data_IF_372202168508
#
_entry.id   IF_372202168508
#
_cell.length_a   1.000
_cell.length_b   1.000
_cell.length_c   1.000
_cell.angle_alpha   90.00
_cell.angle_beta   90.00
_cell.angle_gamma   90.00
#
_symmetry.space_group_name_H-M   'P 1'
#
loop_
_entity.id
_entity.type
_entity.pdbx_description
1 polymer ?
#
# COMPACT_ATOMS: atom_id res chain seq x y z
N UNK A 1 -53.36 -44.91 -36.65
CA UNK A 1 -53.35 -44.46 -35.54
C UNK A 1 -51.82 -43.70 -35.16
N UNK A 2 -51.26 -42.86 -35.26
CA UNK A 2 -50.26 -42.15 -34.55
C UNK A 2 -50.33 -41.54 -33.66
N UNK A 3 -48.90 -42.04 -32.56
CA UNK A 3 -49.59 -42.44 -30.89
C UNK A 3 -49.04 -41.08 -31.03
N UNK A 4 -49.50 -39.49 -29.74
CA UNK A 4 -49.46 -38.62 -29.36
C UNK A 4 -47.67 -38.68 -29.10
N UNK A 5 -46.52 -38.25 -29.71
CA UNK A 5 -45.49 -37.97 -29.15
C UNK A 5 -45.71 -37.12 -27.84
N UNK A 6 -45.52 -37.37 -26.31
CA UNK A 6 -45.90 -36.95 -25.21
C UNK A 6 -44.38 -35.65 -25.52
N UNK A 7 -44.69 -34.09 -24.64
CA UNK A 7 -43.95 -33.09 -24.77
C UNK A 7 -42.79 -33.57 -24.32
N UNK A 8 -42.17 -32.74 -24.93
CA UNK A 8 -40.37 -33.26 -24.29
C UNK A 8 -40.40 -31.66 -23.09
N UNK A 9 -39.79 -32.89 -21.87
CA UNK A 9 -40.00 -31.82 -20.65
C UNK A 9 -39.05 -30.75 -20.86
N UNK A 10 -39.15 -29.96 -20.81
CA UNK A 10 -38.60 -28.58 -20.41
C UNK A 10 -36.78 -28.80 -20.13
N UNK A 11 -35.47 -28.18 -20.69
CA UNK A 11 -34.23 -28.43 -20.43
C UNK A 11 -34.02 -28.18 -19.11
N UNK A 12 -33.61 -29.13 -17.88
CA UNK A 12 -33.52 -28.74 -16.95
C UNK A 12 -32.92 -27.36 -16.82
N UNK A 13 -33.34 -26.34 -15.26
CA UNK A 13 -33.00 -24.73 -14.99
C UNK A 13 -31.86 -25.04 -14.24
N UNK A 14 -30.67 -24.33 -14.60
CA UNK A 14 -29.30 -24.35 -13.82
C UNK A 14 -29.75 -23.73 -12.25
N UNK A 15 -29.67 -24.85 -11.32
CA UNK A 15 -29.38 -24.34 -10.19
C UNK A 15 -28.49 -23.24 -9.48
N UNK A 16 -29.42 -22.22 -9.84
CA UNK A 16 -28.42 -20.87 -9.27
C UNK A 16 -27.45 -20.57 -8.05
N UNK A 17 -28.08 -21.61 -6.80
CA UNK A 17 -27.16 -21.42 -5.41
C UNK A 17 -25.70 -21.97 -6.61
N UNK A 18 -25.61 -23.19 -6.67
CA UNK A 18 -24.42 -23.67 -7.32
C UNK A 18 -23.74 -22.79 -8.52
N UNK A 19 -24.36 -22.12 -9.65
CA UNK A 19 -23.84 -21.15 -10.35
C UNK A 19 -23.34 -20.22 -9.78
N UNK A 20 -24.18 -19.46 -8.61
CA UNK A 20 -23.18 -18.45 -7.62
C UNK A 20 -22.19 -18.96 -7.02
N UNK A 21 -22.20 -20.51 -6.63
CA UNK A 21 -20.85 -20.82 -5.92
C UNK A 21 -19.52 -20.79 -7.01
N UNK A 22 -20.12 -21.22 -7.98
CA UNK A 22 -19.15 -21.78 -9.42
C UNK A 22 -18.53 -19.83 -9.67
N UNK A 23 -19.50 -18.94 -9.12
CA UNK A 23 -18.68 -17.75 -9.90
C UNK A 23 -18.10 -17.30 -8.46
N UNK A 24 -18.12 -17.45 -7.42
CA UNK A 24 -17.36 -17.03 -6.25
C UNK A 24 -15.99 -17.66 -6.41
N UNK A 25 -16.01 -19.13 -6.63
CA UNK A 25 -14.91 -19.61 -6.55
C UNK A 25 -13.94 -19.52 -7.67
N UNK A 26 -14.71 -18.99 -8.90
CA UNK A 26 -14.16 -18.51 -10.09
C UNK A 26 -12.82 -17.34 -9.56
N UNK A 27 -14.15 -16.42 -8.99
CA UNK A 27 -13.34 -14.86 -8.63
C UNK A 27 -12.49 -14.95 -7.51
N UNK A 28 -12.41 -16.11 -6.77
CA UNK A 28 -11.53 -16.44 -5.49
C UNK A 28 -10.16 -17.06 -6.58
N UNK A 29 -10.22 -17.74 -7.20
CA UNK A 29 -9.05 -18.97 -7.68
C UNK A 29 -8.51 -17.42 -9.07
N UNK A 30 -9.30 -16.45 -9.61
CA UNK A 30 -8.57 -15.50 -10.47
C UNK A 30 -7.86 -14.38 -9.51
N UNK A 31 -8.27 -13.88 -8.39
CA UNK A 31 -7.43 -13.30 -7.22
C UNK A 31 -6.28 -14.14 -6.84
N UNK A 32 -6.68 -15.17 -6.62
CA UNK A 32 -5.54 -15.95 -5.72
C UNK A 32 -4.07 -16.13 -6.57
N UNK A 33 -4.12 -16.60 -8.29
CA UNK A 33 -3.51 -16.54 -9.40
C UNK A 33 -2.95 -14.99 -9.40
N UNK A 34 -3.68 -13.90 -9.69
CA UNK A 34 -3.25 -12.74 -9.66
C UNK A 34 -2.32 -12.28 -8.25
N UNK A 35 -2.39 -12.42 -7.08
CA UNK A 35 -1.35 -12.90 -6.16
C UNK A 35 -0.23 -13.34 -6.69
N UNK A 36 -0.40 -14.73 -7.26
CA UNK A 36 0.80 -14.97 -7.50
C UNK A 36 1.79 -14.61 -8.50
N UNK A 37 1.46 -14.19 -9.75
CA UNK A 37 1.82 -14.06 -10.81
C UNK A 37 2.60 -12.47 -9.81
N UNK A 38 1.89 -11.46 -9.15
CA UNK A 38 2.51 -10.27 -8.40
C UNK A 38 3.41 -10.83 -7.21
N UNK A 39 3.70 -12.10 -6.74
CA UNK A 39 4.71 -12.36 -6.11
C UNK A 39 5.55 -12.56 -7.32
N UNK A 40 5.58 -12.87 -8.06
CA UNK A 40 7.07 -12.90 -9.12
C UNK A 40 8.31 -11.65 -9.05
N UNK A 41 7.42 -10.58 -8.49
CA UNK A 41 8.30 -9.49 -8.94
C UNK A 41 8.16 -8.24 -7.54
N UNK A 42 8.80 -7.72 -6.80
CA UNK A 42 8.89 -6.78 -6.43
C UNK A 42 7.98 -5.49 -6.47
N UNK A 43 8.08 -5.53 -7.73
CA UNK A 43 7.63 -4.35 -9.11
C UNK A 43 5.96 -4.59 -9.17
N UNK A 44 5.35 -5.74 -9.16
CA UNK A 44 3.87 -6.02 -9.11
C UNK A 44 3.12 -5.87 -7.80
N UNK A 45 1.98 -5.29 -8.28
CA UNK A 45 1.02 -5.15 -7.05
C UNK A 45 0.43 -6.11 -7.27
N UNK A 46 -0.81 -6.62 -6.37
CA UNK A 46 -1.78 -7.57 -6.32
C UNK A 46 -2.77 -6.83 -7.20
N UNK A 47 -3.61 -7.69 -8.21
CA UNK A 47 -5.16 -6.99 -8.96
C UNK A 47 -5.87 -5.69 -7.39
N UNK A 48 -6.28 -6.70 -6.47
CA UNK A 48 -7.19 -6.03 -5.49
C UNK A 48 -6.69 -4.44 -5.04
N UNK A 49 -5.31 -4.27 -4.31
CA UNK A 49 -4.80 -3.74 -4.42
C UNK A 49 -4.52 -2.44 -5.21
N UNK A 50 -4.17 -2.86 -6.43
CA UNK A 50 -4.02 -1.68 -7.62
C UNK A 50 -5.46 -1.07 -7.97
N UNK A 51 -6.45 -1.97 -7.92
CA UNK A 51 -8.16 -1.41 -7.99
C UNK A 51 -8.05 -0.53 -6.79
N UNK A 52 -7.73 -0.71 -5.71
CA UNK A 52 -7.53 -0.04 -4.65
C UNK A 52 -7.68 0.73 -4.43
N UNK A 53 -6.15 1.26 -5.11
CA UNK A 53 -5.18 2.02 -4.97
C UNK A 53 -5.69 3.28 -5.69
N UNK A 54 -7.03 2.81 -7.09
CA UNK A 54 -7.08 3.51 -7.87
C UNK A 54 -8.42 4.64 -7.48
N UNK A 55 -9.21 3.65 -6.29
CA UNK A 55 -11.21 3.35 -5.92
C UNK A 55 -9.98 5.06 -4.66
N UNK A 56 -9.61 5.16 -4.50
CA UNK A 56 -8.67 5.69 -2.94
C UNK A 56 -8.38 7.07 -3.94
N UNK A 57 -7.91 6.95 -4.86
CA UNK A 57 -7.61 8.46 -5.44
C UNK A 57 -8.48 8.93 -6.25
N UNK A 58 -10.13 7.99 -6.61
CA UNK A 58 -11.14 8.30 -7.32
C UNK A 58 -12.03 8.92 -6.37
N UNK A 59 -11.77 8.81 -5.33
CA UNK A 59 -12.93 9.35 -3.94
C UNK A 59 -12.82 10.78 -3.26
N UNK A 60 -14.16 11.66 -3.45
CA UNK A 60 -13.87 12.78 -3.33
C UNK A 60 -13.92 12.83 -2.03
N UNK A 61 -12.98 13.80 -1.23
CA UNK A 61 -12.47 14.53 0.19
C UNK A 61 -13.57 13.90 1.44
N UNK A 62 -14.47 14.62 0.82
CA UNK A 62 -15.81 13.98 1.75
C UNK A 62 -16.11 12.77 2.47
N UNK A 63 -15.94 11.73 1.24
CA UNK A 63 -15.72 10.71 1.79
C UNK A 63 -14.77 9.74 2.26
N UNK A 64 -13.61 10.12 1.85
CA UNK A 64 -12.11 9.82 2.62
C UNK A 64 -12.49 10.34 4.02
N UNK A 65 -12.62 11.79 4.19
CA UNK A 65 -12.66 12.18 5.98
C UNK A 65 -13.89 11.81 6.28
N UNK A 66 -14.79 11.23 5.78
CA UNK A 66 -15.79 10.67 6.71
C UNK A 66 -15.38 8.97 7.19
N UNK A 67 -14.83 8.37 6.20
CA UNK A 67 -14.02 6.83 6.54
C UNK A 67 -12.93 7.19 7.61
N UNK A 68 -12.22 8.20 7.51
CA UNK A 68 -11.17 7.90 8.12
C UNK A 68 -11.25 8.48 9.87
N UNK A 69 -12.35 9.36 9.95
CA UNK A 69 -13.44 9.36 10.91
C UNK A 69 -13.68 8.33 11.97
N UNK A 70 -14.20 7.46 11.06
CA UNK A 70 -15.10 6.15 11.00
C UNK A 70 -14.37 5.11 11.67
N UNK A 71 -13.15 5.12 10.87
CA UNK A 71 -12.31 4.04 11.08
C UNK A 71 -10.79 3.30 11.54
N UNK A 72 -10.40 5.56 11.70
CA UNK A 72 -9.08 5.67 12.21
C UNK A 72 -7.62 5.29 11.34
N UNK A 73 -7.23 5.01 12.12
CA UNK A 73 -5.50 3.85 11.38
C UNK A 73 -6.12 2.61 10.93
N UNK A 74 -7.43 2.30 10.69
CA UNK A 74 -7.64 1.15 9.64
C UNK A 74 -8.64 1.26 8.59
N UNK A 75 -8.59 2.50 8.40
CA UNK A 75 -9.48 3.01 7.04
C UNK A 75 -8.98 2.41 5.81
N UNK A 76 -7.93 1.92 5.56
CA UNK A 76 -7.07 0.79 4.41
C UNK A 76 -7.66 -0.88 4.79
N UNK A 77 -7.43 -0.80 5.99
CA UNK A 77 -8.40 -2.12 6.10
C UNK A 77 -9.53 -2.62 5.84
N UNK A 78 -10.24 -1.54 6.13
CA UNK A 78 -11.64 -1.35 6.22
C UNK A 78 -11.95 -1.54 4.35
N UNK A 79 -11.35 -0.97 3.68
CA UNK A 79 -11.48 -0.26 2.56
C UNK A 79 -11.24 -1.74 1.81
N UNK A 80 -9.83 -2.64 1.66
CA UNK A 80 -9.48 -4.01 1.43
C UNK A 80 -10.86 -4.91 1.55
N UNK A 81 -11.38 -5.06 2.87
CA UNK A 81 -12.26 -5.54 3.34
C UNK A 81 -13.32 -5.42 2.85
N UNK A 82 -14.00 -4.52 2.08
CA UNK A 82 -14.80 -3.97 1.47
C UNK A 82 -14.64 -3.94 0.01
N UNK A 83 -13.59 -4.11 -0.55
CA UNK A 83 -13.36 -4.24 -1.89
C UNK A 83 -13.60 -6.15 -2.19
N UNK A 84 -12.87 -7.14 -1.20
CA UNK A 84 -13.15 -8.28 -1.49
C UNK A 84 -14.21 -9.28 -1.24
N UNK A 85 -15.21 -7.96 -0.43
CA UNK A 85 -16.66 -7.86 0.02
C UNK A 85 -17.61 -8.08 -1.27
N UNK A 86 -17.15 -6.75 -2.10
CA UNK A 86 -17.96 -6.34 -3.50
C UNK A 86 -17.46 -7.87 -4.70
N UNK A 87 -16.30 -7.40 -4.68
CA UNK A 87 -15.55 -8.47 -5.32
C UNK A 87 -16.37 -10.49 -4.96
N UNK A 88 -16.59 -10.62 -4.59
CA UNK A 88 -17.37 -11.70 -3.65
C UNK A 88 -18.85 -11.63 -4.36
N UNK A 89 -19.24 -10.92 -3.82
CA UNK A 89 -20.70 -10.61 -4.14
C UNK A 89 -20.86 -10.67 -6.01
N UNK A 90 -19.60 -9.69 -6.13
CA UNK A 90 -19.99 -9.83 -8.05
C UNK A 90 -19.76 -11.11 -8.68
N UNK A 91 -18.73 -11.66 -8.01
CA UNK A 91 -18.96 -13.29 -8.60
C UNK A 91 -19.96 -14.29 -8.41
N UNK A 92 -20.95 -14.21 -7.34
CA UNK A 92 -21.94 -14.79 -7.07
C UNK A 92 -22.99 -14.04 -8.16
N UNK A 93 -23.07 -13.01 -8.54
CA UNK A 93 -24.13 -12.70 -9.31
C UNK A 93 -23.66 -13.05 -11.12
N UNK A 94 -22.21 -12.58 -11.60
CA UNK A 94 -21.56 -13.52 -12.65
C UNK A 94 -21.65 -14.81 -12.70
N UNK A 95 -21.81 -15.39 -11.53
CA UNK A 95 -22.02 -16.88 -11.81
C UNK A 95 -23.31 -17.23 -11.97
N UNK A 96 -24.54 -17.09 -11.67
CA UNK A 96 -25.90 -17.27 -12.29
C UNK A 96 -26.24 -16.27 -13.73
N UNK A 97 -25.51 -15.43 -13.84
CA UNK A 97 -25.98 -15.10 -15.01
C UNK A 97 -25.10 -15.46 -15.77
N UNK A 98 -23.85 -15.90 -16.21
CA UNK A 98 -22.74 -16.80 -16.41
C UNK A 98 -23.97 -18.29 -17.00
N UNK A 99 -24.39 -18.92 -15.79
CA UNK A 99 -25.34 -20.11 -15.85
C UNK A 99 -26.32 -20.14 -17.05
N UNK A 100 -27.15 -18.83 -17.32
CA UNK A 100 -27.95 -18.90 -18.33
C UNK A 100 -27.21 -18.09 -19.85
N UNK A 101 -26.06 -17.56 -19.86
CA UNK A 101 -25.03 -17.19 -21.11
C UNK A 101 -23.61 -17.11 -21.20
N UNK A 102 -23.03 -18.27 -21.05
CA UNK A 102 -21.76 -17.90 -20.38
C UNK A 102 -20.78 -16.86 -21.14
N UNK A 103 -21.08 -16.32 -22.13
CA UNK A 103 -20.38 -15.24 -22.48
C UNK A 103 -20.73 -14.14 -21.30
N UNK A 104 -21.81 -14.04 -20.87
CA UNK A 104 -22.02 -12.76 -19.67
C UNK A 104 -20.91 -13.07 -18.55
N UNK A 105 -20.91 -14.06 -18.16
CA UNK A 105 -19.33 -14.34 -16.91
C UNK A 105 -18.33 -14.16 -17.58
N UNK A 106 -17.70 -14.52 -19.31
CA UNK A 106 -16.73 -14.24 -19.05
C UNK A 106 -16.29 -12.89 -19.43
N UNK A 107 -17.56 -12.18 -19.76
CA UNK A 107 -17.08 -10.38 -20.16
C UNK A 107 -17.04 -9.77 -19.39
N UNK A 108 -17.72 -10.14 -17.81
CA UNK A 108 -17.81 -9.31 -16.32
C UNK A 108 -16.27 -10.16 -16.05
N UNK A 109 -15.91 -11.15 -15.95
CA UNK A 109 -14.38 -11.18 -15.80
C UNK A 109 -13.58 -10.93 -16.26
N UNK A 110 -13.40 -10.62 -17.68
CA UNK A 110 -12.69 -9.75 -18.72
C UNK A 110 -13.11 -8.55 -18.40
N UNK A 111 -14.11 -7.65 -17.78
CA UNK A 111 -13.86 -6.35 -17.78
C UNK A 111 -13.25 -5.84 -16.14
N UNK A 112 -13.37 -6.84 -15.56
CA UNK A 112 -12.61 -7.16 -13.93
C UNK A 112 -11.19 -7.05 -14.49
N UNK A 113 -10.45 -7.92 -15.32
CA UNK A 113 -9.24 -7.47 -15.43
C UNK A 113 -8.47 -6.65 -16.62
N UNK A 114 -9.59 -6.09 -17.32
CA UNK A 114 -9.47 -4.68 -17.96
C UNK A 114 -8.94 -3.60 -16.62
N UNK A 115 -10.17 -3.63 -15.65
CA UNK A 115 -9.92 -2.50 -15.15
C UNK A 115 -8.50 -2.91 -14.08
N UNK A 116 -8.24 -3.91 -13.80
CA UNK A 116 -7.02 -4.34 -13.24
C UNK A 116 -5.91 -3.88 -13.94
N UNK A 117 -5.82 -3.79 -15.44
CA UNK A 117 -4.81 -3.77 -16.31
C UNK A 117 -4.66 -2.16 -16.23
N UNK A 118 -5.70 -1.24 -15.93
CA UNK A 118 -5.52 0.42 -16.61
C UNK A 118 -5.52 1.29 -15.06
N UNK A 119 -6.22 0.26 -13.55
CA UNK A 119 -5.62 0.41 -12.40
C UNK A 119 -3.93 0.56 -12.71
N UNK A 120 -3.65 -0.95 -12.63
CA UNK A 120 -1.73 -1.03 -12.50
C UNK A 120 -0.96 -0.40 -13.10
N UNK A 121 -1.47 0.33 -14.46
CA UNK A 121 -0.85 1.39 -15.91
C UNK A 121 -0.76 2.36 -14.89
N UNK A 122 -1.66 2.69 -13.65
CA UNK A 122 -1.64 4.13 -13.30
C UNK A 122 -1.34 4.38 -12.18
N UNK A 123 0.00 2.95 -12.12
CA UNK A 123 0.23 3.28 -10.30
C UNK A 123 1.56 3.86 -10.68
N UNK A 124 2.16 4.48 -9.58
CA UNK A 124 3.74 5.73 -10.26
C UNK A 124 4.90 4.38 -10.12
N UNK A 125 5.60 4.60 -10.90
CA UNK A 125 7.00 3.73 -11.51
C UNK A 125 6.44 2.18 -11.94
N UNK A 126 4.65 1.48 -12.28
CA UNK A 126 4.45 0.83 -12.90
C UNK A 126 5.00 0.37 -13.92
N UNK A 127 5.83 -1.18 -14.20
CA UNK A 127 6.84 -1.32 -15.48
C UNK A 127 5.35 -1.56 -16.55
N UNK A 128 5.86 -2.09 -17.84
CA UNK A 128 5.35 -2.05 -18.68
C UNK A 128 4.17 -3.28 -19.14
N UNK A 129 4.96 -3.79 -18.26
CA UNK A 129 3.84 -5.73 -17.72
C UNK A 129 3.08 -5.31 -16.23
N UNK A 130 3.16 -4.10 -15.52
CA UNK A 130 2.12 -4.17 -14.85
C UNK A 130 1.25 -4.86 -14.65
N UNK A 131 -0.10 -4.98 -15.88
CA UNK A 131 -0.99 -5.40 -15.68
C UNK A 131 -1.35 -6.97 -15.96
N UNK A 132 0.26 -7.77 -16.08
CA UNK A 132 0.14 -9.26 -15.94
C UNK A 132 -0.73 -9.77 -14.83
N UNK A 133 -0.64 -9.26 -13.66
CA UNK A 133 -1.47 -10.19 -12.39
C UNK A 133 -3.21 -10.37 -12.85
N UNK A 134 -3.58 -9.04 -13.46
CA UNK A 134 -4.98 -9.54 -13.99
C UNK A 134 -5.36 -9.94 -14.90
N UNK A 135 -4.54 -9.73 -15.98
CA UNK A 135 -4.99 -10.74 -17.50
C UNK A 135 -4.75 -12.28 -16.74
N UNK A 136 -3.64 -12.61 -16.26
CA UNK A 136 -3.72 -14.26 -16.15
C UNK A 136 -4.44 -14.62 -14.91
N UNK A 137 -4.93 -13.63 -14.10
CA UNK A 137 -5.88 -13.98 -13.02
C UNK A 137 -7.54 -14.17 -13.58
N UNK A 138 -7.81 -12.95 -14.64
CA UNK A 138 -8.76 -13.14 -15.22
C UNK A 138 -9.61 -13.90 -16.53
N UNK A 139 -8.09 -14.76 -16.70
CA UNK A 139 -7.84 -15.49 -18.30
C UNK A 139 -8.28 -17.31 -17.45
N UNK A 140 -7.65 -17.45 -16.45
CA UNK A 140 -7.53 -18.22 -15.11
C UNK A 140 -8.95 -18.20 -14.99
N UNK A 141 -9.41 -17.49 -14.69
CA UNK A 141 -10.77 -17.31 -13.71
C UNK A 141 -12.09 -17.44 -14.99
N UNK A 142 -11.88 -17.12 -16.36
CA UNK A 142 -13.43 -17.20 -17.00
C UNK A 142 -12.76 -19.00 -17.28
N UNK A 143 -11.68 -19.76 -17.51
CA UNK A 143 -11.52 -21.23 -17.54
C UNK A 143 -11.86 -22.08 -16.54
N UNK A 144 -11.64 -21.74 -15.33
CA UNK A 144 -12.38 -21.89 -14.18
C UNK A 144 -13.63 -21.93 -14.10
N UNK A 145 -13.96 -20.87 -14.38
CA UNK A 145 -15.69 -20.07 -14.31
C UNK A 145 -16.61 -21.14 -15.49
N UNK A 146 -15.59 -21.91 -16.43
CA UNK A 146 -16.23 -22.90 -17.46
C UNK A 146 -16.44 -24.32 -17.10
N UNK A 147 -14.77 -24.67 -16.20
CA UNK A 147 -14.67 -26.06 -16.35
C UNK A 147 -16.25 -26.38 -15.02
N UNK A 148 -16.32 -25.55 -13.94
CA UNK A 148 -17.27 -25.81 -12.93
C UNK A 148 -19.25 -25.75 -13.25
N UNK A 149 -18.86 -24.42 -14.02
CA UNK A 149 -20.35 -24.65 -15.22
C UNK A 149 -20.51 -26.05 -15.93
N UNK A 150 -19.62 -26.09 -16.36
CA UNK A 150 -19.87 -27.76 -16.89
C UNK A 150 -20.08 -29.21 -16.16
N UNK A 151 -20.18 -28.82 -15.05
CA UNK A 151 -20.41 -29.70 -13.75
C UNK A 151 -21.84 -29.78 -13.32
N UNK A 152 -22.41 -28.63 -13.77
CA UNK A 152 -23.85 -27.90 -13.77
C UNK A 152 -25.25 -28.12 -14.82
N UNK A 153 -26.16 -29.44 -14.86
CA UNK A 153 -26.75 -29.29 -15.43
C UNK A 153 -27.36 -28.31 -16.00
N UNK A 154 -27.55 -27.83 -17.10
CA UNK A 154 -28.50 -26.82 -18.01
C UNK A 154 -27.64 -25.76 -18.05
N UNK A 155 -26.53 -25.41 -17.31
CA UNK A 155 -25.88 -24.34 -17.13
C UNK A 155 -25.11 -23.98 -18.48
N UNK A 156 -25.08 -22.95 -19.13
CA UNK A 156 -24.58 -22.54 -20.11
C UNK A 156 -22.83 -22.65 -19.63
N UNK A 157 -22.14 -23.10 -20.97
CA UNK A 157 -20.70 -23.49 -20.77
C UNK A 157 -19.65 -23.41 -22.48
N UNK A 158 -18.72 -23.26 -22.21
CA UNK A 158 -17.66 -23.30 -23.56
C UNK A 158 -17.54 -24.57 -24.56
N UNK A 159 -17.92 -25.85 -23.61
CA UNK A 159 -18.01 -27.53 -24.19
C UNK A 159 -19.33 -27.84 -24.26
N UNK A 160 -20.47 -26.79 -24.48
CA UNK A 160 -21.66 -27.18 -24.65
C UNK A 160 -21.50 -27.65 -26.37
N UNK A 161 -21.93 -28.99 -26.96
CA UNK A 161 -22.22 -29.44 -27.89
C UNK A 161 -24.08 -28.63 -28.45
N UNK A 162 -24.14 -28.44 -29.75
CA UNK A 162 -25.37 -27.57 -30.50
C UNK A 162 -26.54 -28.63 -29.68
N UNK A 163 -27.58 -28.31 -29.38
CA UNK A 163 -28.47 -28.90 -28.77
C UNK A 163 -29.01 -29.99 -29.64
N UNK A 164 -28.87 -30.10 -31.07
CA UNK A 164 -29.55 -30.97 -31.74
C UNK A 164 -29.05 -32.78 -31.70
N UNK A 165 -28.11 -33.09 -30.71
CA UNK A 165 -27.84 -34.32 -30.58
C UNK A 165 -28.49 -35.30 -29.30
N UNK A 166 -28.82 -34.13 -28.27
CA UNK A 166 -28.97 -34.28 -26.79
C UNK A 166 -30.46 -35.36 -26.75
N UNK A 167 -31.17 -35.99 -27.55
CA UNK A 167 -32.61 -35.86 -27.33
C UNK A 167 -33.06 -37.52 -27.44
N UNK A 168 -31.93 -38.39 -26.83
CA UNK A 168 -31.89 -40.02 -26.83
C UNK A 168 -31.52 -40.39 -25.84
N UNK A 169 -31.94 -39.98 -24.25
CA UNK A 169 -31.38 -41.50 -23.19
C UNK A 169 -32.17 -40.97 -22.63
N UNK A 170 -33.05 -42.00 -22.23
CA UNK A 170 -33.93 -42.00 -20.59
C UNK A 170 -33.62 -42.39 -19.40
N UNK A 171 -34.35 -41.68 -18.66
CA UNK A 171 -34.74 -41.94 -17.26
C UNK A 171 -33.45 -42.51 -16.18
N UNK A 172 -32.43 -41.17 -15.92
CA UNK A 172 -32.14 -41.91 -14.40
C UNK A 172 -31.93 -40.77 -13.43
N UNK A 173 -33.30 -39.83 -13.25
CA UNK A 173 -33.07 -38.22 -12.63
C UNK A 173 -32.73 -38.04 -11.34
N UNK A 174 -32.66 -39.45 -10.32
CA UNK A 174 -32.56 -39.45 -8.91
C UNK A 174 -30.82 -39.78 -9.18
N UNK A 175 -30.37 -40.36 -9.98
CA UNK A 175 -28.80 -41.03 -10.02
C UNK A 175 -27.98 -40.51 -11.10
N UNK A 176 -28.77 -39.22 -12.08
CA UNK A 176 -27.73 -38.26 -12.78
C UNK A 176 -28.01 -37.33 -11.66
N UNK A 177 -28.79 -36.70 -11.26
CA UNK A 177 -29.04 -36.03 -9.90
C UNK A 177 -27.99 -35.48 -8.58
N UNK A 178 -27.52 -36.97 -8.46
CA UNK A 178 -26.75 -37.24 -7.61
C UNK A 178 -24.72 -37.29 -7.75
N UNK A 179 -25.00 -37.80 -8.93
CA UNK A 179 -24.09 -38.27 -9.61
C UNK A 179 -23.37 -36.64 -10.01
N UNK A 180 -24.38 -36.09 -10.76
CA UNK A 180 -24.11 -34.35 -11.09
C UNK A 180 -23.69 -33.40 -9.78
N UNK A 181 -24.40 -33.48 -8.59
CA UNK A 181 -24.07 -33.19 -7.42
C UNK A 181 -22.72 -33.54 -6.41
N UNK A 182 -22.61 -35.17 -6.77
CA UNK A 182 -20.90 -35.24 -6.47
C UNK A 182 -19.82 -34.72 -7.65
N UNK A 183 -19.89 -34.95 -8.67
CA UNK A 183 -19.18 -34.34 -9.81
C UNK A 183 -19.03 -32.80 -9.33
N UNK A 184 -20.14 -31.83 -9.15
CA UNK A 184 -19.82 -30.55 -8.64
C UNK A 184 -19.22 -30.62 -7.38
N UNK A 185 -19.37 -31.16 -6.29
CA UNK A 185 -18.73 -30.87 -5.02
C UNK A 185 -17.40 -31.66 -5.27
N UNK A 186 -16.58 -32.44 -6.26
CA UNK A 186 -15.28 -32.94 -6.83
C UNK A 186 -14.48 -31.84 -7.24
N UNK A 187 -15.16 -30.85 -7.79
CA UNK A 187 -14.48 -30.18 -8.79
C UNK A 187 -14.98 -28.88 -8.23
N UNK A 188 -15.52 -28.12 -7.83
CA UNK A 188 -15.82 -27.45 -7.08
C UNK A 188 -14.71 -26.97 -5.73
N UNK A 189 -14.56 -28.76 -4.90
CA UNK A 189 -14.02 -28.69 -4.02
C UNK A 189 -12.32 -28.63 -4.29
N UNK A 190 -12.12 -29.12 -5.25
CA UNK A 190 -10.36 -29.35 -5.99
C UNK A 190 -10.13 -27.73 -6.63
N UNK A 191 -11.01 -27.30 -7.42
CA UNK A 191 -10.41 -25.56 -7.77
C UNK A 191 -10.58 -24.82 -6.26
N UNK A 192 -11.02 -25.38 -5.10
CA UNK A 192 -10.89 -24.46 -4.56
C UNK A 192 -9.87 -24.69 -3.17
N UNK A 193 -9.59 -25.55 -3.48
CA UNK A 193 -8.50 -26.33 -2.89
C UNK A 193 -6.94 -26.11 -3.66
N UNK A 194 -6.89 -26.22 -4.74
CA UNK A 194 -5.87 -25.60 -5.56
C UNK A 194 -5.98 -23.83 -5.80
N UNK A 195 -6.87 -23.17 -5.73
CA UNK A 195 -6.87 -21.74 -5.58
C UNK A 195 -6.43 -21.21 -3.85
N UNK A 196 -6.64 -22.30 -3.13
CA UNK A 196 -6.04 -21.88 -1.46
C UNK A 196 -4.77 -22.38 -1.86
N UNK A 197 -4.50 -23.26 -2.25
CA UNK A 197 -2.90 -23.37 -2.84
C UNK A 197 -2.11 -22.51 -3.36
N UNK A 198 -2.42 -21.95 -4.42
CA UNK A 198 -1.69 -20.90 -5.37
C UNK A 198 -1.73 -19.34 -4.17
N UNK A 199 -2.82 -19.44 -3.57
CA UNK A 199 -3.07 -18.31 -2.62
C UNK A 199 -1.93 -17.99 -1.75
N UNK A 200 -1.53 -19.33 -0.31
CA UNK A 200 -0.64 -19.20 -0.07
C UNK A 200 1.20 -19.87 -0.46
N UNK A 201 0.78 -20.09 -2.04
CA UNK A 201 2.29 -19.76 -2.58
C UNK A 201 2.68 -18.49 -3.39
N UNK A 202 1.39 -17.71 -3.38
CA UNK A 202 1.68 -16.52 -3.69
C UNK A 202 1.88 -15.50 -2.75
N UNK A 203 1.56 -15.33 -1.18
CA UNK A 203 1.88 -15.06 -0.16
C UNK A 203 3.26 -15.63 0.39
N UNK A 204 3.62 -16.78 -0.03
CA UNK A 204 5.04 -16.87 0.82
C UNK A 204 6.24 -16.57 -0.33
N UNK A 205 5.79 -16.66 -2.08
CA UNK A 205 6.77 -16.08 -2.72
C UNK A 205 7.03 -14.42 -2.58
N UNK A 206 5.54 -13.42 -1.62
CA UNK A 206 6.03 -12.43 -1.24
C UNK A 206 6.92 -12.20 -0.30
N UNK A 207 6.53 -13.43 0.79
CA UNK A 207 7.76 -13.00 1.89
C UNK A 207 9.22 -13.67 1.56
N UNK A 208 9.29 -14.25 0.41
CA UNK A 208 10.70 -13.90 -0.01
C UNK A 208 11.20 -12.34 -0.08
N UNK A 209 10.23 -11.74 -0.65
CA UNK A 209 10.59 -9.92 -0.36
C UNK A 209 11.04 -9.11 0.93
N UNK A 210 10.30 -10.26 2.05
CA UNK A 210 10.13 -9.71 3.42
C UNK A 210 11.35 -8.65 3.53
N UNK A 211 10.86 -7.45 3.98
CA UNK A 211 12.37 -6.93 4.52
C UNK A 211 12.17 -7.11 6.45
N UNK A 212 10.79 -7.98 6.72
CA UNK A 212 11.33 -8.16 8.33
C UNK A 212 12.44 -8.82 8.72
N UNK A 213 12.70 -9.81 7.60
CA UNK A 213 13.98 -10.65 8.19
C UNK A 213 15.39 -9.81 8.21
N UNK A 214 15.68 -8.77 6.72
CA UNK A 214 16.52 -8.30 6.14
C UNK A 214 16.54 -7.48 7.89
N UNK A 215 15.65 -6.39 8.02
CA UNK A 215 15.45 -5.95 8.67
C UNK A 215 15.93 -6.18 10.13
N UNK A 216 16.13 -7.44 10.88
CA UNK A 216 16.11 -7.70 12.13
C UNK A 216 17.68 -8.65 12.03
N UNK A 217 18.52 -8.51 11.12
CA UNK A 217 19.86 -8.84 10.60
C UNK A 217 20.40 -7.57 10.11
N UNK A 218 19.70 -6.57 10.54
CA UNK A 218 20.72 -5.12 10.50
C UNK A 218 21.57 -5.01 11.60
N UNK A 219 22.74 -4.64 11.74
CA UNK A 219 23.80 -4.34 12.44
C UNK A 219 23.98 -2.44 12.27
N UNK A 220 22.98 -1.76 13.32
CA UNK A 220 23.76 -0.31 13.09
C UNK A 220 25.11 -0.54 13.39
N UNK A 221 25.56 1.05 12.71
CA UNK A 221 27.12 1.38 13.40
C UNK A 221 26.43 2.24 14.92
N UNK A 222 27.52 2.07 15.70
CA UNK A 222 28.20 3.66 16.54
C UNK A 222 28.00 4.88 15.39
N UNK A 223 27.12 6.42 16.03
CA UNK A 223 26.90 7.14 15.63
C UNK A 223 28.68 7.86 15.83
N UNK A 224 29.23 8.41 15.36
CA UNK A 224 30.60 9.53 14.78
C UNK A 224 30.07 10.75 16.13
N UNK A 225 28.45 11.18 15.71
CA UNK A 225 28.18 12.15 16.90
C UNK A 225 27.34 11.70 17.48
N UNK A 226 27.10 10.88 18.82
CA UNK A 226 25.64 10.39 19.37
C UNK A 226 24.99 11.28 20.25
N UNK A 227 23.67 11.53 19.69
CA UNK A 227 22.42 12.36 20.33
C UNK A 227 22.54 12.61 21.79
N UNK A 228 22.82 13.96 22.70
CA UNK A 228 22.59 14.23 24.10
C UNK A 228 21.60 13.40 24.48
N UNK A 229 21.69 12.79 26.00
CA UNK A 229 20.16 12.87 26.86
C UNK A 229 19.13 14.03 26.91
N UNK A 230 17.72 13.42 26.99
CA UNK A 230 17.24 14.54 27.51
C UNK A 230 17.00 15.46 28.31
N UNK A 231 17.45 16.39 28.66
CA UNK A 231 17.38 17.09 29.79
C UNK A 231 16.03 16.94 30.58
N UNK A 232 16.23 17.11 31.94
CA UNK A 232 15.27 16.68 32.79
C UNK A 232 14.12 17.71 33.01
N UNK A 233 15.07 18.84 32.43
CA UNK A 233 14.08 19.99 32.35
C UNK A 233 12.90 20.37 31.40
N UNK A 234 12.93 19.42 29.83
CA UNK A 234 12.37 18.80 28.86
C UNK A 234 11.15 18.02 29.06
N UNK A 235 11.60 17.37 30.49
CA UNK A 235 10.91 16.30 30.37
C UNK A 235 9.31 16.69 31.47
N UNK A 236 8.31 16.26 31.52
CA UNK A 236 6.93 17.36 31.94
C UNK A 236 6.33 15.92 32.89
N UNK A 237 6.54 15.94 34.45
CA UNK A 237 6.02 14.79 34.88
C UNK A 237 4.23 15.16 35.26
N UNK A 238 3.41 14.60 34.44
CA UNK A 238 2.36 15.22 33.91
C UNK A 238 1.87 13.68 33.71
N UNK A 239 0.36 13.47 33.99
CA UNK A 239 -0.35 12.35 33.17
C UNK A 239 -0.99 13.25 31.92
N UNK A 240 -0.68 12.13 30.95
CA UNK A 240 -1.60 12.52 29.63
C UNK A 240 -0.21 13.22 28.47
N UNK A 241 0.74 13.72 29.36
CA UNK A 241 1.76 14.41 28.14
C UNK A 241 2.86 13.54 27.20
N UNK A 242 3.17 14.33 26.48
CA UNK A 242 3.54 12.93 25.25
C UNK A 242 5.06 12.84 25.80
N UNK A 243 5.55 11.67 25.35
CA UNK A 243 7.32 11.75 25.85
C UNK A 243 7.90 13.13 25.07
N UNK A 244 8.95 12.87 24.93
CA UNK A 244 10.08 13.77 24.71
C UNK A 244 10.53 13.58 23.36
N UNK A 245 10.45 11.68 23.51
CA UNK A 245 10.87 10.99 22.14
C UNK A 245 9.87 9.82 22.23
N UNK A 246 9.19 9.94 20.84
CA UNK A 246 7.66 9.59 21.00
C UNK A 246 8.13 7.64 20.48
N UNK A 247 8.23 6.78 20.93
CA UNK A 247 8.19 5.40 20.65
C UNK A 247 7.98 4.93 19.24
N UNK A 248 8.66 4.23 18.42
CA UNK A 248 8.55 3.71 17.41
C UNK A 248 6.88 3.44 17.09
N UNK A 249 6.03 2.71 17.79
CA UNK A 249 5.01 1.76 17.69
C UNK A 249 4.22 3.39 17.55
N UNK A 250 4.58 4.34 18.46
CA UNK A 250 3.35 5.60 18.73
C UNK A 250 3.67 6.66 17.71
N UNK A 251 4.88 6.69 16.85
CA UNK A 251 5.27 7.57 15.69
C UNK A 251 3.90 7.44 14.60
N UNK A 252 3.90 8.56 14.30
CA UNK A 252 2.81 8.86 13.41
C UNK A 252 3.23 7.89 11.83
N UNK A 253 1.78 7.30 11.24
CA UNK A 253 2.49 7.08 10.09
C UNK A 253 1.45 7.85 8.82
N UNK A 254 2.02 8.13 8.09
CA UNK A 254 0.89 8.91 6.64
C UNK A 254 1.71 8.37 5.19
N UNK A 255 0.72 7.73 4.75
CA UNK A 255 1.34 6.48 3.82
C UNK A 255 0.06 6.99 2.47
N UNK A 256 0.82 7.52 1.09
CA UNK A 256 -0.33 6.90 -0.09
C UNK A 256 -0.62 5.55 -0.51
N UNK A 257 0.13 5.07 0.07
CA UNK A 257 -0.06 3.42 -0.33
C UNK A 257 -1.17 2.53 0.55
N UNK A 258 -1.84 1.68 -0.05
CA UNK A 258 -2.69 0.55 0.96
C UNK A 258 -1.69 -0.82 1.64
N UNK A 259 -0.48 -0.83 1.07
CA UNK A 259 0.55 -2.08 1.80
C UNK A 259 1.87 -1.20 1.86
N UNK A 260 2.07 -2.07 2.92
CA UNK A 260 3.96 -1.04 3.22
C UNK A 260 4.62 -1.60 2.34
N UNK A 261 5.80 -0.96 1.66
CA UNK A 261 6.66 -1.97 0.58
C UNK A 261 7.68 -3.05 1.38
N UNK A 262 8.03 -3.95 0.64
CA UNK A 262 8.68 -4.77 1.34
C UNK A 262 10.28 -4.76 0.40
N UNK A 263 10.71 -3.90 1.08
CA UNK A 263 12.26 -3.64 0.39
C UNK A 263 13.84 -4.04 1.30
N UNK A 264 14.28 -5.02 0.93
CA UNK A 264 15.26 -6.01 2.03
C UNK A 264 16.07 -5.07 1.30
N UNK A 265 17.38 -4.64 2.71
CA UNK A 265 18.28 -4.11 2.53
C UNK A 265 19.29 -4.42 1.82
N UNK A 266 19.72 -5.71 1.67
CA UNK A 266 20.55 -6.71 0.43
C UNK A 266 20.38 -6.25 -0.94
N UNK A 267 19.09 -5.53 -1.11
CA UNK A 267 18.67 -5.93 -2.73
C UNK A 267 18.59 -4.48 -2.77
N UNK A 268 18.58 -3.47 -1.86
CA UNK A 268 18.14 -1.89 -1.82
C UNK A 268 19.69 -1.19 -2.92
N UNK A 269 19.47 -0.05 -3.45
CA UNK A 269 20.49 0.30 -3.94
C UNK A 269 19.53 2.00 -3.77
N UNK A 270 20.94 2.86 -3.90
CA UNK A 270 20.38 4.45 -3.97
C UNK A 270 20.95 4.97 -5.44
N UNK A 271 20.29 5.76 -6.18
CA UNK A 271 20.84 6.44 -6.98
C UNK A 271 20.62 8.00 -7.03
N UNK A 272 21.93 8.66 -7.51
CA UNK A 272 22.08 10.35 -6.98
C UNK A 272 22.54 10.57 -8.62
N UNK A 273 21.60 11.28 -8.80
CA UNK A 273 21.94 11.83 -10.76
C UNK A 273 21.43 12.61 -10.92
N UNK A 274 21.22 13.15 -12.45
CA UNK A 274 20.41 14.75 -12.77
C UNK A 274 21.42 15.91 -12.96
N UNK A 275 21.25 17.04 -12.43
CA UNK A 275 22.11 18.42 -12.80
C UNK A 275 23.17 18.16 -11.47
N UNK A 276 24.58 17.31 -11.77
CA UNK A 276 25.22 16.62 -10.87
C UNK A 276 26.70 16.47 -11.63
N UNK A 277 27.96 16.42 -11.46
CA UNK A 277 29.23 16.20 -11.39
C UNK A 277 29.26 15.12 -12.15
N UNK A 278 28.97 14.21 -11.38
CA UNK A 278 28.89 12.45 -11.18
C UNK A 278 27.78 11.76 -10.61
N UNK A 279 27.24 10.90 -11.18
CA UNK A 279 26.53 10.18 -10.63
C UNK A 279 27.07 9.18 -9.70
N UNK A 280 26.09 8.83 -8.92
CA UNK A 280 26.44 7.91 -7.49
C UNK A 280 25.57 6.89 -7.40
N UNK A 281 25.66 5.74 -7.28
CA UNK A 281 25.21 4.47 -6.80
C UNK A 281 25.94 3.66 -5.79
N UNK A 282 25.08 4.18 -4.21
CA UNK A 282 25.32 3.12 -3.31
C UNK A 282 24.47 2.31 -2.86
N UNK A 283 25.33 1.36 -2.60
CA UNK A 283 24.23 0.14 -1.39
C UNK A 283 23.75 0.61 -0.43
N UNK A 284 23.21 -0.63 0.30
CA UNK A 284 22.78 -0.51 1.69
C UNK A 284 24.05 -0.33 2.53
N UNK A 285 24.68 -1.62 2.22
CA UNK A 285 26.22 -1.87 2.68
C UNK A 285 27.21 -0.50 2.69
N UNK A 286 27.01 0.23 1.40
CA UNK A 286 28.02 1.49 1.59
C UNK A 286 27.84 2.66 2.96
N UNK A 287 26.14 2.78 2.51
CA UNK A 287 25.90 3.36 3.47
C UNK A 287 26.52 3.29 5.47
N UNK A 288 26.21 1.68 5.66
CA UNK A 288 26.81 1.26 6.82
C UNK A 288 28.35 1.52 7.06
N UNK A 289 29.22 1.94 6.41
CA UNK A 289 30.39 2.24 6.34
C UNK A 289 30.62 3.39 5.99
N UNK A 290 29.54 4.77 5.88
CA UNK A 290 29.80 6.13 5.79
C UNK A 290 30.14 6.24 7.33
N UNK A 291 29.98 8.03 7.44
CA UNK A 291 30.31 8.40 8.68
C UNK A 291 28.79 8.66 9.38
N UNK A 292 28.33 8.17 9.94
CA UNK A 292 26.90 8.26 10.44
C UNK A 292 26.86 9.40 11.68
N UNK A 293 25.66 9.73 11.44
CA UNK A 293 25.45 10.86 12.52
C UNK A 293 24.25 10.27 13.15
N UNK A 294 24.09 11.21 14.63
CA UNK A 294 22.83 10.91 15.34
C UNK A 294 22.27 11.82 15.75
N UNK A 295 20.82 12.45 15.26
CA UNK A 295 20.10 13.49 15.08
C UNK A 295 18.96 13.68 15.98
N UNK A 296 18.11 14.32 16.78
CA UNK A 296 16.95 14.30 17.16
C UNK A 296 16.09 15.10 16.48
N UNK A 297 15.09 14.86 15.71
CA UNK A 297 14.28 15.31 15.08
C UNK A 297 13.15 15.27 14.96
N UNK A 298 12.31 16.81 15.56
CA UNK A 298 11.02 16.49 15.67
C UNK A 298 10.07 16.70 14.32
N UNK A 299 9.69 15.66 13.52
CA UNK A 299 8.53 15.60 12.12
C UNK A 299 7.13 15.61 12.43
N UNK A 300 6.71 16.46 11.63
CA UNK A 300 4.92 16.90 11.48
C UNK A 300 4.60 16.56 10.41
N UNK A 301 3.11 16.41 10.06
CA UNK A 301 2.46 16.49 9.02
C UNK A 301 1.45 17.53 8.64
N UNK A 302 1.61 18.13 7.48
CA UNK A 302 0.64 19.26 7.24
C UNK A 302 -0.77 19.00 7.23
N UNK A 303 -1.48 17.81 7.37
CA UNK A 303 -2.56 17.42 8.09
C UNK A 303 -3.02 17.13 9.68
N UNK A 304 -1.43 18.02 10.09
CA UNK A 304 -2.16 17.74 11.48
C UNK A 304 -3.03 19.13 11.87
N UNK A 305 -3.78 18.65 12.65
CA UNK A 305 -4.98 19.94 12.96
C UNK A 305 -4.96 20.62 14.04
N UNK A 306 -4.93 21.54 14.78
CA UNK A 306 -4.80 22.18 16.06
C UNK A 306 -5.31 21.06 17.24
N UNK A 307 -4.24 20.97 17.88
CA UNK A 307 -4.27 20.04 19.00
C UNK A 307 -3.83 18.40 18.44
N UNK A 308 -4.32 18.38 16.59
CA UNK A 308 -3.92 16.69 16.57
C UNK A 308 -2.33 16.36 17.22
N UNK A 309 -2.96 15.07 16.88
CA UNK A 309 -1.09 13.53 17.09
C UNK A 309 -0.61 13.24 15.97
N UNK A 310 -0.41 14.27 15.01
CA UNK A 310 0.42 13.82 13.67
C UNK A 310 1.57 14.65 13.65
N UNK A 311 2.40 14.48 14.75
CA UNK A 311 3.85 14.99 15.56
C UNK A 311 4.42 14.30 16.39
N UNK A 312 6.06 13.99 15.39
CA UNK A 312 6.43 13.30 17.14
C UNK A 312 7.95 13.49 16.82
N UNK A 313 8.50 13.03 17.74
CA UNK A 313 10.05 12.83 17.87
C UNK A 313 10.53 11.88 17.51
N UNK A 314 11.91 11.77 17.01
CA UNK A 314 12.90 10.20 17.34
C UNK A 314 14.23 10.83 17.17
N UNK A 315 15.18 10.11 17.44
CA UNK A 315 17.01 9.75 17.25
C UNK A 315 16.68 9.51 15.92
N UNK A 316 17.35 10.13 14.97
CA UNK A 316 17.95 9.33 13.49
C UNK A 316 18.77 9.17 13.15
N UNK A 317 19.17 8.06 13.19
CA UNK A 317 20.52 7.61 12.84
C UNK A 317 20.93 7.78 11.19
N UNK A 318 21.96 8.28 10.49
CA UNK A 318 21.88 8.69 9.02
C UNK A 318 23.27 9.28 8.49
N UNK A 319 23.22 9.27 7.20
CA UNK A 319 24.51 9.94 6.46
C UNK A 319 24.18 11.53 6.26
N UNK A 320 24.62 12.35 6.67
CA UNK A 320 24.35 13.68 6.38
C UNK A 320 23.92 13.93 4.60
N UNK A 321 22.68 14.72 4.08
CA UNK A 321 22.11 14.72 2.50
C UNK A 321 23.68 15.24 2.14
N UNK A 322 24.09 16.57 2.84
CA UNK A 322 25.10 17.33 2.31
C UNK A 322 26.55 16.62 1.65
N UNK A 323 26.98 15.38 2.64
CA UNK A 323 27.82 14.82 2.53
C UNK A 323 27.51 13.81 0.75
N UNK A 324 26.53 13.67 0.84
CA UNK A 324 26.11 12.69 -0.44
C UNK A 324 26.13 13.74 -1.40
N UNK A 325 25.51 14.62 -1.59
CA UNK A 325 25.20 15.44 -2.58
C UNK A 325 27.06 16.51 -3.10
N UNK A 326 28.04 16.35 -2.38
CA UNK A 326 28.76 17.23 -2.24
C UNK A 326 30.27 15.92 -2.88
N UNK A 327 29.97 14.92 -2.88
CA UNK A 327 30.37 13.50 -3.41
C UNK A 327 29.76 13.00 -4.84
N UNK A 328 28.67 13.36 -5.20
CA UNK A 328 28.02 13.91 -6.65
C UNK A 328 28.46 15.11 -7.37
N UNK A 329 28.49 16.16 -6.66
CA UNK A 329 29.29 17.71 -6.82
C UNK A 329 27.91 18.26 -7.93
N UNK A 330 27.19 18.62 -7.05
CA UNK A 330 25.98 19.34 -7.14
C UNK A 330 26.08 20.71 -8.45
N UNK A 331 25.77 20.67 -9.75
CA UNK A 331 26.06 21.70 -10.81
C UNK A 331 25.44 23.48 -10.27
N UNK A 332 26.22 24.01 -10.89
CA UNK A 332 24.91 25.66 -10.72
C UNK A 332 23.79 25.27 -11.55
N UNK A 333 23.22 25.89 -10.70
CA UNK A 333 21.38 26.01 -11.37
C UNK A 333 20.67 25.17 -11.06
N UNK A 334 21.00 23.82 -10.32
CA UNK A 334 20.66 22.77 -9.50
C UNK A 334 19.33 24.25 -8.39
N UNK A 335 18.14 24.10 -8.43
CA UNK A 335 17.52 24.57 -7.66
C UNK A 335 16.51 23.57 -6.54
N UNK A 336 16.34 22.40 -7.43
CA UNK A 336 15.60 21.08 -6.43
C UNK A 336 16.23 20.15 -5.87
N UNK A 337 15.78 19.36 -5.30
CA UNK A 337 16.46 18.18 -4.67
C UNK A 337 15.31 16.75 -4.61
N UNK A 338 14.83 16.21 -5.71
CA UNK A 338 14.11 15.26 -5.57
C UNK A 338 14.37 14.20 -5.18
N UNK A 339 13.31 13.42 -4.30
CA UNK A 339 13.58 12.95 -3.89
C UNK A 339 12.47 11.26 -4.17
N UNK A 340 13.00 10.12 -4.58
CA UNK A 340 12.11 9.03 -5.26
C UNK A 340 11.99 7.93 -5.05
N UNK A 341 11.27 7.44 -4.26
CA UNK A 341 10.66 5.97 -3.48
C UNK A 341 10.53 4.79 -4.60
N UNK A 342 10.78 3.97 -4.11
CA UNK A 342 10.58 2.47 -4.66
C UNK A 342 9.12 2.27 -5.64
N UNK A 343 8.34 2.91 -4.32
CA UNK A 343 6.85 2.62 -5.31
C UNK A 343 6.72 4.37 -5.76
N UNK A 344 7.76 5.01 -6.46
CA UNK A 344 7.08 6.11 -7.38
C UNK A 344 6.95 7.08 -6.92
N UNK A 345 6.66 7.28 -5.73
CA UNK A 345 6.12 8.83 -4.90
C UNK A 345 7.38 9.44 -4.94
N UNK A 346 7.08 10.88 -5.21
CA UNK A 346 8.57 11.83 -5.20
C UNK A 346 7.93 12.85 -4.09
N UNK A 347 8.98 13.59 -3.56
CA UNK A 347 9.11 15.06 -2.87
C UNK A 347 10.11 15.75 -3.67
N UNK A 348 9.80 16.93 -3.43
CA UNK A 348 11.04 18.06 -3.78
C UNK A 348 10.99 19.28 -2.76
N UNK A 349 12.27 19.47 -2.62
CA UNK A 349 12.52 20.80 -1.91
C UNK A 349 13.75 21.64 -1.94
N UNK A 350 13.79 22.76 -1.71
CA UNK A 350 14.96 23.81 -2.45
C UNK A 350 16.43 23.14 -1.99
N UNK A 351 17.29 23.04 -2.89
CA UNK A 351 18.89 22.64 -2.31
C UNK A 351 19.28 23.66 -1.56
N UNK A 352 19.29 24.97 -0.90
CA UNK A 352 19.56 25.66 -0.57
C UNK A 352 19.38 25.81 1.00
N UNK A 353 18.12 24.56 1.25
CA UNK A 353 17.87 23.77 2.53
C UNK A 353 18.84 23.22 3.10
N UNK A 354 19.69 22.12 2.81
CA UNK A 354 20.96 21.81 3.05
C UNK A 354 21.96 23.10 3.64
N UNK A 355 22.19 24.06 3.30
CA UNK A 355 23.08 25.08 3.57
C UNK A 355 22.91 25.93 5.01
N UNK A 356 21.43 25.94 5.11
CA UNK A 356 20.91 26.52 6.34
C UNK A 356 21.49 26.25 7.74
N UNK A 357 22.00 24.99 8.08
CA UNK A 357 22.51 24.54 9.16
C UNK A 357 21.64 23.41 9.32
N UNK A 358 20.17 22.89 9.65
CA UNK A 358 19.85 22.27 9.84
C UNK A 358 20.13 21.25 9.08
N UNK A 359 19.89 19.65 10.08
CA UNK A 359 20.51 18.64 10.22
C UNK A 359 19.57 17.13 9.04
N UNK A 360 19.81 17.79 7.77
CA UNK A 360 19.23 17.01 6.55
C UNK A 360 20.09 15.43 6.63
N UNK A 361 19.23 14.39 6.65
CA UNK A 361 19.77 12.79 6.66
C UNK A 361 19.03 12.31 5.63
N UNK A 362 20.10 11.06 5.09
CA UNK A 362 19.77 9.44 4.91
C UNK A 362 19.85 8.90 5.60
N UNK A 363 18.52 8.98 6.19
CA UNK A 363 18.35 7.67 7.81
C UNK A 363 18.21 6.89 7.37
N UNK A 364 19.21 5.90 8.16
CA UNK A 364 18.58 4.04 8.31
C UNK A 364 18.41 3.52 9.44
N UNK A 365 18.23 4.54 10.49
CA UNK A 365 18.17 3.87 11.61
C UNK A 365 17.19 5.45 12.44
N UNK A 366 16.26 4.60 13.49
CA UNK A 366 15.69 5.49 14.15
C UNK A 366 14.86 4.93 15.57
N UNK A 367 15.74 5.66 16.81
CA UNK A 367 15.54 5.46 18.17
C UNK A 367 16.33 4.33 18.13
N UNK A 368 17.76 3.95 17.59
CA UNK A 368 18.47 3.06 17.83
C UNK A 368 18.36 1.78 17.55
N UNK A 369 17.28 1.73 16.76
CA UNK A 369 16.89 0.64 15.58
C UNK A 369 16.88 0.91 14.40
N UNK A 370 17.26 0.36 13.71
CA UNK A 370 17.12 -0.12 12.15
C UNK A 370 15.69 0.62 11.75
N UNK A 371 15.19 1.43 10.61
CA UNK A 371 14.00 1.64 10.57
C UNK A 371 13.17 1.04 10.42
N UNK A 372 12.04 1.11 11.20
CA UNK A 372 10.54 0.18 10.84
C UNK A 372 10.45 0.33 9.24
N UNK A 373 9.66 -0.98 8.98
CA UNK A 373 8.83 -0.67 7.85
C UNK A 373 8.46 -0.09 7.55
N UNK A 374 7.30 0.53 8.00
CA UNK A 374 6.52 1.40 8.15
C UNK A 374 6.38 2.66 8.06
N UNK A 375 8.15 3.19 8.44
CA UNK A 375 9.14 4.21 8.71
C UNK A 375 10.24 4.59 7.43
N UNK A 376 10.29 3.22 6.68
CA UNK A 376 10.76 3.74 5.41
C UNK A 376 11.92 2.79 5.54
N UNK A 377 12.32 1.64 5.86
CA UNK A 377 13.16 0.62 5.75
C UNK A 377 13.11 0.27 4.51
N UNK A 378 14.26 0.03 3.89
CA UNK A 378 15.84 0.54 4.60
C UNK A 378 16.51 1.57 4.76
N UNK A 379 16.09 2.77 4.01
CA UNK A 379 16.43 4.37 4.02
C UNK A 379 15.33 4.85 4.07
N UNK A 380 15.81 6.32 4.46
CA UNK A 380 14.64 7.24 4.15
C UNK A 380 15.60 8.79 4.21
N UNK A 381 15.06 9.61 3.23
CA UNK A 381 15.14 10.95 3.55
C UNK A 381 14.08 11.78 5.21
N UNK A 382 14.85 12.65 4.96
CA UNK A 382 14.19 13.46 6.28
C UNK A 382 15.13 15.02 6.28
N UNK A 383 14.01 16.18 6.17
CA UNK A 383 14.61 17.37 6.44
C UNK A 383 13.66 18.13 7.19
N UNK A 384 14.21 18.44 8.18
CA UNK A 384 14.06 18.85 9.37
C UNK A 384 13.14 20.48 8.93
N UNK A 385 11.90 20.90 9.48
CA UNK A 385 11.48 22.60 9.34
C UNK A 385 10.72 22.41 8.24
N UNK A 386 10.59 20.99 7.17
CA UNK A 386 9.75 21.20 6.17
C UNK A 386 8.63 20.34 6.18
N UNK A 387 7.39 20.16 5.67
CA UNK A 387 6.70 19.15 6.01
C UNK A 387 6.46 17.80 5.37
N UNK A 388 6.84 16.90 5.52
CA UNK A 388 6.98 15.91 5.47
C UNK A 388 6.51 15.25 3.84
N UNK A 389 5.81 16.09 3.76
CA UNK A 389 4.91 15.61 1.63
C UNK A 389 6.20 16.01 0.47
N UNK A 390 6.58 16.87 1.37
CA UNK A 390 8.13 18.03 0.39
C UNK A 390 8.96 17.20 1.00
N UNK A 391 9.38 16.44 1.66
CA UNK A 391 10.99 16.74 2.48
C UNK A 391 11.41 15.01 3.42
N UNK A 392 10.00 14.46 3.09
CA UNK A 392 10.17 13.22 4.09
C UNK A 392 10.11 11.55 3.47
N UNK A 393 10.86 11.46 2.28
CA UNK A 393 10.68 10.13 1.05
C UNK A 393 10.86 9.41 2.01
N UNK A 394 9.72 8.18 2.04
CA UNK A 394 10.38 6.91 2.75
C UNK A 394 10.58 6.04 1.64
N UNK A 395 11.35 4.64 1.83
CA UNK A 395 11.99 3.73 0.74
C UNK A 395 12.35 4.25 -0.35
N UNK A 396 13.29 5.79 -0.28
CA UNK A 396 13.88 5.99 -0.84
C UNK A 396 14.87 4.87 -2.11
N UNK A 397 14.80 5.68 -3.19
CA UNK A 397 15.96 4.95 -4.07
C UNK A 397 16.30 5.82 -5.20
N UNK A 398 16.06 6.63 -4.98
CA UNK A 398 16.49 8.08 -6.04
C UNK A 398 16.31 9.05 -5.67
N UNK A 399 17.56 10.20 -5.74
CA UNK A 399 17.97 11.58 -5.20
C UNK A 399 18.37 11.96 -7.27
N UNK A 400 17.32 12.85 -7.40
CA UNK A 400 17.52 13.79 -8.59
C UNK A 400 17.79 15.26 -8.34
N UNK A 401 19.05 15.94 -8.74
CA UNK A 401 18.74 17.35 -8.52
C UNK A 401 18.70 17.81 -9.77
N UNK A 402 17.74 18.76 -9.75
CA UNK A 402 17.02 19.67 -10.70
C UNK A 402 16.36 20.91 -10.43
N UNK A 403 15.25 21.28 -11.30
CA UNK A 403 14.94 22.92 -10.84
C UNK A 403 13.71 22.69 -10.66
N UNK A 404 12.44 23.19 -9.94
CA UNK A 404 11.64 24.01 -9.90
C UNK A 404 10.12 23.72 -11.10
N UNK A 405 10.78 24.71 -12.11
CA UNK A 405 10.48 24.62 -13.36
C UNK A 405 10.31 23.32 -14.23
N UNK A 406 11.60 22.22 -13.74
CA UNK A 406 11.59 21.39 -14.76
C UNK A 406 10.53 20.12 -13.86
N UNK A 407 10.46 19.69 -12.87
CA UNK A 407 9.54 19.34 -12.19
C UNK A 407 9.06 19.65 -10.92
N UNK A 408 7.76 18.52 -11.22
CA UNK A 408 6.67 18.90 -10.44
C UNK A 408 6.52 17.23 -9.63
N UNK A 409 7.13 17.22 -8.49
CA UNK A 409 6.42 16.50 -7.49
C UNK A 409 5.04 15.87 -6.90
N UNK A 410 4.80 14.80 -6.81
CA UNK A 410 3.06 13.94 -6.60
C UNK A 410 2.37 15.27 -5.82
N UNK A 411 2.53 15.92 -4.71
CA UNK A 411 1.70 16.53 -4.45
C UNK A 411 1.32 17.89 -5.10
N UNK A 412 2.69 18.37 -5.49
CA UNK A 412 2.55 19.79 -6.05
C UNK A 412 2.05 20.12 -7.74
N UNK A 413 1.69 18.66 -8.47
CA UNK A 413 0.93 18.32 -9.65
C UNK A 413 -0.75 18.17 -8.72
N UNK A 414 -0.94 18.06 -7.93
CA UNK A 414 -2.37 18.32 -7.31
C UNK A 414 -2.24 19.63 -6.68
N UNK A 415 -1.81 20.95 -7.03
CA UNK A 415 -1.92 22.36 -6.53
C UNK A 415 -1.32 22.69 -5.19
N UNK A 416 -0.27 21.81 -4.45
CA UNK A 416 0.05 21.71 -3.37
C UNK A 416 1.08 22.29 -3.32
N UNK A 417 1.39 23.14 -1.96
CA UNK A 417 2.45 24.21 -2.01
C UNK A 417 4.33 23.24 -2.39
N UNK A 418 5.07 23.89 -3.16
CA UNK A 418 6.37 23.57 -3.29
C UNK A 418 7.38 23.70 -2.06
N UNK A 419 7.35 24.63 -1.49
CA UNK A 419 7.96 24.90 -0.47
C UNK A 419 7.96 24.19 1.19
N UNK A 420 6.31 24.21 1.29
CA UNK A 420 5.92 23.95 2.72
C UNK A 420 6.67 23.97 4.30
N UNK A 421 6.89 24.46 4.39
CA UNK A 421 7.87 24.90 5.73
C UNK A 421 6.81 24.73 6.89
N UNK A 422 7.44 24.25 8.36
CA UNK A 422 6.34 23.84 9.39
C UNK A 422 6.50 25.27 9.54
N UNK A 423 5.25 25.37 10.57
CA UNK A 423 5.04 26.93 11.05
C UNK A 423 5.18 26.66 12.50
N UNK A 424 5.58 27.63 13.31
CA UNK A 424 5.42 27.20 15.11
C UNK A 424 4.43 26.63 15.93
N UNK A 425 4.17 25.65 16.12
CA UNK A 425 2.99 25.01 16.74
C UNK A 425 2.99 24.74 17.99
N UNK A 426 1.75 24.77 18.87
CA UNK A 426 2.13 24.02 19.95
C UNK A 426 0.85 23.89 20.57
N UNK A 427 0.52 22.45 21.26
CA UNK A 427 -0.71 21.61 21.71
C UNK A 427 -0.82 21.50 23.59
N UNK A 428 -2.16 21.62 23.87
CA UNK A 428 -2.17 21.23 24.95
C UNK A 428 -2.40 19.69 25.35
N UNK A 429 -1.08 18.71 25.88
CA UNK A 429 -1.95 17.32 25.78
C UNK A 429 -2.77 17.16 26.99
N UNK A 430 -2.46 17.61 28.40
CA UNK A 430 -3.29 17.57 29.45
C UNK A 430 -3.84 19.11 30.26
N UNK A 431 -5.26 19.12 30.71
CA UNK A 431 -5.89 18.40 30.25
C UNK A 431 -6.41 18.13 28.65
N UNK A 432 -7.43 17.52 28.70
CA UNK A 432 -7.32 16.52 27.29
C UNK A 432 -8.86 17.36 27.27
N UNK A 433 -9.34 17.90 25.28
CA UNK A 433 -10.35 18.43 25.13
C UNK A 433 -11.56 18.33 25.75
N UNK A 434 -12.13 19.39 26.33
CA UNK A 434 -13.15 19.02 26.91
C UNK A 434 -13.70 18.32 28.71
N UNK A 435 -12.24 17.42 28.72
CA UNK A 435 -12.01 17.00 29.81
C UNK A 435 -12.75 18.02 31.30
N UNK A 436 -13.11 17.03 32.51
CA UNK A 436 -13.27 17.71 33.09
C UNK A 436 -12.79 17.34 34.65
N UNK A 437 -11.22 18.20 34.82
CA UNK A 437 -11.04 18.30 36.02
C UNK A 437 -11.78 18.12 36.99
N UNK A 438 -11.13 17.42 38.12
CA UNK A 438 -11.50 17.94 39.57
C UNK A 438 -11.36 19.28 40.57
N UNK A 439 -11.80 19.62 41.44
CA UNK A 439 -11.79 21.00 42.12
C UNK A 439 -10.28 20.52 43.02
N UNK A 440 -9.77 21.84 42.12
CA UNK A 440 -8.22 21.92 42.89
C UNK A 440 -7.16 22.56 41.95
N UNK A 441 -6.11 22.02 41.74
CA UNK A 441 -4.61 21.96 41.33
C UNK A 441 -4.51 21.51 39.62
N UNK A 442 -4.63 21.59 38.59
CA UNK A 442 -4.75 20.85 37.52
C UNK A 442 -3.54 21.07 36.65
N UNK A 443 -2.80 20.23 36.51
CA UNK A 443 -1.60 20.15 35.79
C UNK A 443 -2.06 20.62 34.18
N UNK A 444 -1.61 21.52 33.98
CA UNK A 444 -1.59 21.78 32.16
C UNK A 444 -0.27 21.35 31.50
N UNK A 445 -0.34 20.66 31.16
CA UNK A 445 1.22 20.40 29.82
C UNK A 445 0.81 19.95 28.67
N UNK A 446 1.36 19.89 27.73
CA UNK A 446 1.88 19.84 26.30
C UNK A 446 3.17 20.10 25.59
N UNK A 447 3.10 20.43 24.58
CA UNK A 447 4.07 20.27 23.34
C UNK A 447 4.43 21.79 22.51
N UNK A 448 5.62 22.34 22.29
CA UNK A 448 6.01 23.42 21.26
C UNK A 448 6.84 22.94 20.33
N UNK A 449 6.59 23.34 19.05
CA UNK A 449 7.92 22.90 18.00
C UNK A 449 7.89 24.03 17.33
N UNK A 450 9.11 24.44 16.49
CA UNK A 450 9.72 25.29 15.59
C UNK A 450 11.27 24.97 15.28
N UNK A 451 11.39 23.40 14.09
CA UNK A 451 12.21 22.90 14.42
C UNK A 451 13.94 23.37 13.51
N UNK A 452 13.68 24.51 13.29
CA UNK A 452 14.49 25.47 12.63
C UNK A 452 15.20 26.67 13.47
N UNK A 453 14.04 27.06 14.61
CA UNK A 453 14.57 28.17 15.22
C UNK A 453 14.38 28.00 17.00
N UNK A 454 13.59 26.95 17.43
CA UNK A 454 13.46 26.38 18.83
C UNK A 454 12.47 27.84 18.78
N UNK A 455 12.13 27.21 20.28
CA UNK A 455 11.08 27.66 21.23
C UNK A 455 11.32 28.87 22.39
N UNK A 456 11.36 29.84 22.15
CA UNK A 456 11.61 30.67 23.43
C UNK A 456 11.05 31.07 24.55
N UNK A 457 9.37 31.06 24.32
CA UNK A 457 8.59 31.02 25.33
C UNK A 457 7.26 30.35 24.87
N UNK A 458 6.41 29.67 25.63
CA UNK A 458 4.91 29.33 25.85
C UNK A 458 4.31 29.82 26.95
N UNK A 459 3.23 30.68 26.13
CA UNK A 459 1.96 31.38 27.06
C UNK A 459 1.08 30.56 27.58
N UNK A 460 0.22 30.26 28.80
CA UNK A 460 -0.21 29.35 28.90
C UNK A 460 -1.51 30.50 29.64
#
# INVERSE_FOLDING_TARGET
>A
MDAPTAPADPPPHPSWWRSAIAGLVAAAVALAVGELVAGLSSRLTAPVISVGNRVVDAVPRQVKDTAIDLFGTNDKVALLVGIYTIAALFGLGLGVLAARRFWIGAAGIAAFGVVGVVAASQEVGAPWWAGAPSVVGAVVGVAVLGVVLATIPGAAHPTAADPVEAASRPDSDLAGGLLARRGFLKVTGAVAVIGAGLATSGRWLQSRFSASESRRNVELPAPGEPVPPVADAATVEADGVSPFVTPNADFYRIDTNLTVPQLPAETWGLRIHGMVDQEVELTYQDLLAMDLVEERITMTCVSNEVGGSLVGTADWLGVPLRDLLDRAGVRDGADQVVGRAFDGFTTGFPVETLDDGRPALLAIGMNGEPLPLEHGFPARVIVPGLYGYVSATKWITEIELTTFDAFDQYWVQRDWAAEAPIKTMARIDTPGGLERASPGPVPVAGVAWAQTRGIQRVEV
#
